data_IF_163833945748
#
_entry.id   IF_163833945748
#
_cell.length_a   1.000
_cell.length_b   1.000
_cell.length_c   1.000
_cell.angle_alpha   90.00
_cell.angle_beta   90.00
_cell.angle_gamma   90.00
#
_symmetry.space_group_name_H-M   'P 1'
#
loop_
_entity.id
_entity.type
_entity.pdbx_description
1 polymer ?
#
# COMPACT_ATOMS: atom_id res chain seq x y z
N UNK A 1 15.05 23.26 -13.96
CA UNK A 1 15.84 23.07 -12.93
C UNK A 1 16.47 24.16 -12.14
N UNK A 2 15.67 25.19 -11.67
CA UNK A 2 15.54 26.46 -11.34
C UNK A 2 16.13 26.68 -9.25
N UNK A 3 16.21 25.29 -9.01
CA UNK A 3 16.45 25.31 -7.50
C UNK A 3 15.75 25.66 -6.71
N UNK A 4 14.31 26.22 -7.14
CA UNK A 4 13.47 27.21 -6.20
C UNK A 4 13.13 26.39 -4.92
N UNK A 5 12.63 27.57 -4.11
CA UNK A 5 12.11 26.73 -2.61
C UNK A 5 10.77 26.72 -2.62
N UNK A 6 9.79 25.37 -2.53
CA UNK A 6 8.69 25.04 -3.22
C UNK A 6 7.52 25.17 -1.47
N UNK A 7 6.61 25.62 -1.25
CA UNK A 7 5.70 25.06 0.10
C UNK A 7 5.46 23.86 0.02
N UNK A 8 4.27 23.29 0.95
CA UNK A 8 3.77 22.31 1.14
C UNK A 8 3.04 22.35 0.66
N UNK A 9 1.93 22.99 0.41
CA UNK A 9 1.23 23.02 -0.19
C UNK A 9 1.19 22.75 -1.67
N UNK A 10 1.93 23.17 -2.04
CA UNK A 10 2.72 22.42 -3.56
C UNK A 10 2.96 22.15 -3.88
N UNK A 11 3.80 21.07 -2.79
CA UNK A 11 4.55 20.09 -2.48
C UNK A 11 3.39 18.29 -2.49
N UNK A 12 2.24 19.06 -2.10
CA UNK A 12 1.19 18.50 -2.14
C UNK A 12 0.38 18.46 -3.18
N UNK A 13 0.30 19.10 -4.01
CA UNK A 13 -0.03 19.63 -5.46
C UNK A 13 0.32 18.93 -6.57
N UNK A 14 1.64 18.45 -6.65
CA UNK A 14 2.18 17.68 -7.37
C UNK A 14 2.80 16.67 -6.82
N UNK A 15 2.06 15.93 -6.12
CA UNK A 15 2.21 14.53 -5.39
C UNK A 15 3.83 14.24 -5.13
N UNK A 16 4.53 15.00 -4.69
CA UNK A 16 5.96 14.76 -3.91
C UNK A 16 5.50 14.29 -2.46
N UNK A 17 4.54 14.79 -1.66
CA UNK A 17 4.15 14.27 -0.43
C UNK A 17 2.72 14.24 -0.44
N UNK A 18 2.36 12.62 0.11
CA UNK A 18 0.94 12.28 0.42
C UNK A 18 0.04 13.24 1.17
N UNK A 19 0.71 13.83 2.37
CA UNK A 19 0.05 14.80 3.13
C UNK A 19 0.54 15.64 3.92
N UNK A 20 -0.44 16.81 3.89
CA UNK A 20 0.68 18.13 4.74
C UNK A 20 -0.70 18.35 5.96
N UNK A 21 0.42 18.16 7.30
CA UNK A 21 -0.32 18.68 8.44
C UNK A 21 0.53 19.67 9.37
N UNK A 22 -0.05 20.44 10.32
CA UNK A 22 0.63 21.11 11.10
C UNK A 22 1.94 20.52 11.69
N UNK A 23 2.78 21.40 11.60
CA UNK A 23 4.21 21.62 12.44
C UNK A 23 4.03 20.76 13.69
N UNK A 24 4.70 19.53 13.73
CA UNK A 24 4.98 18.52 14.69
C UNK A 24 4.01 17.31 14.69
N UNK A 25 3.01 17.56 14.25
CA UNK A 25 2.37 16.34 13.84
C UNK A 25 2.91 15.11 12.48
N UNK A 26 3.59 15.37 11.82
CA UNK A 26 4.29 14.81 10.54
C UNK A 26 4.33 13.01 11.45
N UNK A 27 5.09 13.12 12.42
CA UNK A 27 5.53 11.93 12.94
C UNK A 27 3.79 10.84 12.86
N UNK A 28 3.03 11.76 13.84
CA UNK A 28 2.14 11.63 14.11
C UNK A 28 1.13 10.72 13.45
N UNK A 29 1.06 11.55 12.18
CA UNK A 29 0.11 11.45 10.88
C UNK A 29 0.85 10.17 10.35
N UNK A 30 2.15 9.88 10.26
CA UNK A 30 2.40 8.92 9.42
C UNK A 30 2.95 7.73 9.90
N UNK A 31 2.64 7.40 11.38
CA UNK A 31 2.12 6.31 12.11
C UNK A 31 1.03 5.89 12.19
N UNK A 32 0.02 6.85 12.21
CA UNK A 32 -1.60 6.56 11.26
C UNK A 32 -1.39 5.85 9.95
N UNK A 33 -1.25 6.33 9.49
CA UNK A 33 -0.96 5.83 7.80
C UNK A 33 0.09 4.74 8.06
N UNK A 34 0.83 4.12 8.67
CA UNK A 34 1.66 2.46 8.49
C UNK A 34 0.90 1.85 9.14
N UNK A 35 0.10 2.50 10.29
CA UNK A 35 -0.96 1.55 11.36
C UNK A 35 -2.01 1.11 10.43
N UNK A 36 -2.41 2.08 9.35
CA UNK A 36 -3.76 1.42 8.73
C UNK A 36 -3.02 0.32 7.31
N UNK A 37 -1.61 0.77 6.81
CA UNK A 37 -1.55 0.14 6.05
C UNK A 37 -0.60 -1.70 6.51
N UNK A 38 -0.29 -1.27 7.85
CA UNK A 38 -0.09 -3.00 8.60
C UNK A 38 -1.30 -3.43 9.18
N UNK A 39 -2.49 -3.06 8.75
CA UNK A 39 -3.83 -3.67 9.69
C UNK A 39 -4.44 -4.78 8.43
N UNK A 40 -3.76 -4.50 6.91
CA UNK A 40 -3.96 -5.61 5.85
C UNK A 40 -2.98 -6.64 6.01
N UNK A 41 -3.31 -7.65 5.32
CA UNK A 41 -2.71 -9.08 4.79
C UNK A 41 -1.14 -8.79 4.47
N UNK A 42 -0.02 -9.48 5.59
CA UNK A 42 1.27 -8.63 5.04
C UNK A 42 1.74 -9.11 4.04
N UNK A 43 1.81 -10.41 3.50
CA UNK A 43 1.68 -11.42 2.11
C UNK A 43 1.33 -10.13 0.64
N UNK A 44 0.04 -9.80 0.82
CA UNK A 44 -0.41 -8.98 -0.02
C UNK A 44 -0.25 -7.30 0.05
N UNK A 45 0.52 -6.98 1.12
CA UNK A 45 0.94 -5.55 1.09
C UNK A 45 2.55 -5.50 0.66
N UNK A 46 3.21 -6.38 0.78
CA UNK A 46 4.73 -6.98 0.08
C UNK A 46 4.17 -7.55 -1.05
N UNK A 47 3.30 -8.10 -1.50
CA UNK A 47 3.47 -8.26 -3.47
C UNK A 47 3.06 -6.95 -3.83
N UNK A 48 1.96 -6.20 -3.59
CA UNK A 48 1.38 -4.81 -3.86
C UNK A 48 2.69 -3.82 -3.83
N UNK A 49 3.79 -3.85 -2.91
CA UNK A 49 4.98 -2.75 -2.96
C UNK A 49 5.67 -3.26 -4.03
N UNK A 50 6.07 -4.95 -4.07
CA UNK A 50 7.13 -5.07 -5.09
C UNK A 50 5.94 -4.54 -6.54
N UNK A 51 5.52 -4.93 -6.59
CA UNK A 51 4.10 -4.76 -7.94
C UNK A 51 4.59 -3.29 -8.44
N UNK A 52 4.32 -2.51 -7.78
CA UNK A 52 4.68 -1.00 -7.71
C UNK A 52 5.63 -0.50 -7.97
N UNK A 53 6.86 -0.84 -7.53
CA UNK A 53 8.03 -0.61 -7.54
C UNK A 53 8.65 -0.72 -9.41
N UNK A 54 7.75 -2.28 -9.32
CA UNK A 54 8.05 -2.54 -10.88
C UNK A 54 7.54 -2.47 -11.90
N UNK A 55 6.34 -1.44 -11.46
CA UNK A 55 5.56 -1.17 -12.46
C UNK A 55 5.94 0.10 -13.71
N UNK A 56 6.68 1.12 -13.28
CA UNK A 56 7.28 1.88 -13.74
C UNK A 56 8.26 1.59 -14.75
N UNK A 57 9.01 -0.07 -14.68
CA UNK A 57 10.27 -0.49 -15.31
C UNK A 57 10.22 -1.48 -16.27
N UNK A 58 8.35 -2.13 -16.21
CA UNK A 58 8.17 -3.09 -17.54
C UNK A 58 7.14 -2.68 -18.29
N UNK A 59 6.53 -3.18 -19.39
CA UNK A 59 5.21 -2.92 -19.94
C UNK A 59 4.19 -3.80 -19.68
N UNK A 60 3.07 -3.16 -19.83
CA UNK A 60 1.99 -3.10 -18.97
C UNK A 60 1.43 -4.86 -19.53
N UNK A 61 1.84 -5.86 -20.34
CA UNK A 61 1.41 -7.39 -20.56
C UNK A 61 2.49 -8.07 -19.32
N UNK A 62 3.41 -7.82 -19.16
CA UNK A 62 4.99 -8.07 -18.43
C UNK A 62 3.87 -7.79 -17.08
N UNK A 63 3.72 -6.64 -16.86
CA UNK A 63 3.10 -5.78 -15.57
C UNK A 63 1.88 -7.37 -15.09
N UNK A 64 0.82 -7.13 -16.06
CA UNK A 64 -0.58 -8.18 -15.56
C UNK A 64 -0.09 -9.23 -15.56
N UNK A 65 0.59 -10.16 -16.30
CA UNK A 65 1.28 -11.56 -16.14
C UNK A 65 1.73 -11.40 -14.40
N UNK A 66 2.50 -10.55 -14.02
CA UNK A 66 3.42 -10.61 -12.84
C UNK A 66 2.40 -10.57 -11.33
N UNK A 67 0.85 -9.57 -11.75
CA UNK A 67 0.16 -9.20 -11.11
C UNK A 67 -0.95 -10.50 -10.79
N UNK A 68 -1.20 -11.38 -11.75
CA UNK A 68 -2.26 -12.66 -11.90
C UNK A 68 -1.25 -13.58 -11.29
N UNK A 69 0.25 -13.76 -11.32
CA UNK A 69 1.04 -14.35 -10.53
C UNK A 69 0.63 -14.26 -8.73
N UNK A 70 1.65 -13.05 -8.54
CA UNK A 70 0.80 -12.83 -7.48
C UNK A 70 -0.06 -12.95 -6.59
N UNK A 71 -1.64 -12.38 -7.50
CA UNK A 71 -2.78 -13.21 -7.17
C UNK A 71 -3.04 -14.53 -7.10
N UNK A 72 -2.66 -15.34 -7.77
CA UNK A 72 -2.40 -16.73 -7.64
C UNK A 72 -1.88 -17.48 -6.14
N UNK A 73 -0.87 -16.51 -6.34
CA UNK A 73 -0.16 -16.94 -4.33
C UNK A 73 -0.86 -16.21 -3.34
N UNK A 74 -1.93 -15.75 -3.56
CA UNK A 74 -2.21 -14.81 -2.50
C UNK A 74 -3.76 -15.35 -2.19
N UNK A 75 -4.49 -15.79 -2.88
CA UNK A 75 -5.69 -16.54 -3.28
C UNK A 75 -5.70 -17.94 -2.37
N UNK A 76 -4.33 -18.29 -2.68
CA UNK A 76 -4.21 -19.34 -2.05
C UNK A 76 -3.53 -19.70 -0.35
N UNK A 77 -3.53 -18.35 0.06
CA UNK A 77 -2.52 -17.61 1.36
C UNK A 77 -3.66 -18.27 2.50
N UNK A 78 -3.28 -18.49 3.75
CA UNK A 78 -4.47 -18.84 4.91
C UNK A 78 -5.38 -17.11 5.21
N UNK A 79 -4.26 -15.97 5.42
CA UNK A 79 -5.01 -14.40 5.11
C UNK A 79 -6.19 -14.24 4.10
N UNK A 80 -6.41 -15.39 2.84
CA UNK A 80 -6.60 -14.54 1.70
C UNK A 80 -8.28 -15.42 2.85
N UNK A 81 -8.18 -16.60 3.16
CA UNK A 81 -9.23 -17.64 3.36
C UNK A 81 -9.88 -16.86 5.12
N UNK A 82 -9.16 -15.98 5.69
CA UNK A 82 -9.18 -15.50 6.82
C UNK A 82 -10.07 -13.85 6.41
N UNK A 83 -9.73 -13.20 5.49
CA UNK A 83 -11.01 -12.07 4.59
C UNK A 83 -11.57 -12.61 4.32
N UNK A 84 -12.14 -13.62 3.81
CA UNK A 84 -13.12 -14.03 3.36
C UNK A 84 -14.34 -14.38 4.52
N UNK A 85 -13.75 -15.20 5.26
CA UNK A 85 -14.29 -15.46 6.70
C UNK A 85 -15.10 -13.91 7.41
N UNK A 86 -13.72 -13.16 7.42
CA UNK A 86 -14.15 -12.17 8.62
C UNK A 86 -15.27 -10.89 7.95
N UNK A 87 -15.27 -11.13 6.77
CA UNK A 87 -16.37 -10.39 5.77
C UNK A 87 -17.67 -10.89 5.79
N UNK A 88 -17.79 -12.53 6.14
CA UNK A 88 -18.91 -13.11 5.94
C UNK A 88 -19.56 -12.96 7.68
N UNK A 89 -18.32 -12.68 8.56
CA UNK A 89 -18.66 -12.57 9.71
C UNK A 89 -19.09 -10.87 10.42
N UNK A 90 -18.86 -10.23 9.58
CA UNK A 90 -18.97 -8.81 9.66
C UNK A 90 -18.39 -8.39 10.92
N UNK A 91 -16.73 -8.88 11.29
CA UNK A 91 -15.87 -8.84 11.78
C UNK A 91 -14.60 -8.36 11.87
N UNK A 92 -13.85 -7.91 12.02
CA UNK A 92 -11.95 -7.41 11.62
C UNK A 92 -11.46 -8.38 11.16
N UNK A 93 -10.64 -8.60 10.20
CA UNK A 93 -9.68 -9.73 10.09
C UNK A 93 -8.67 -10.01 10.75
N UNK A 94 -8.14 -10.91 11.22
CA UNK A 94 -6.97 -11.34 11.84
C UNK A 94 -5.87 -12.22 10.86
N UNK A 95 -4.66 -11.24 10.43
CA UNK A 95 -3.54 -11.67 9.12
C UNK A 95 -2.72 -12.12 10.13
N UNK A 96 -2.04 -12.97 9.60
CA UNK A 96 -0.78 -14.00 10.17
C UNK A 96 -0.01 -13.38 9.09
N UNK A 97 0.15 -13.13 7.50
CA UNK A 97 0.89 -12.89 6.80
C UNK A 97 1.60 -14.49 5.96
N UNK A 98 0.49 -15.38 6.31
CA UNK A 98 0.27 -16.90 5.48
C UNK A 98 -0.21 -17.20 4.66
#
# INVERSE_FOLDING_TARGET
MTGRMIGAAEALAIGLVNQVVPPGEHVAAAARLAEEIAANAPLAVGLAKRLVDLGSNVDKHTFLALELLAQSVLLRSEDAREGARALAERRPPRFTGR
#
